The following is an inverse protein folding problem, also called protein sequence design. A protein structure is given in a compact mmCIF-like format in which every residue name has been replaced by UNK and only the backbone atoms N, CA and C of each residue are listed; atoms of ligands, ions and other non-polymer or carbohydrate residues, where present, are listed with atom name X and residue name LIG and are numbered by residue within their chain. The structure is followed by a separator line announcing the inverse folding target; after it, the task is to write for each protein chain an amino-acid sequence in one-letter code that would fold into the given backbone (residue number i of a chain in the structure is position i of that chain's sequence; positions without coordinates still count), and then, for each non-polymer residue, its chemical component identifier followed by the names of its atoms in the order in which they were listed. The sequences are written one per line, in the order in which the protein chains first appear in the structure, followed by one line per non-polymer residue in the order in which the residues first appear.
data_IF_937776073663
#
_entry.id   IF_937776073663
#
_cell.length_a   1.000
_cell.length_b   1.000
_cell.length_c   1.000
_cell.angle_alpha   90.00
_cell.angle_beta   90.00
_cell.angle_gamma   90.00
#
_symmetry.space_group_name_H-M   'P 1'
#
loop_
_entity.id
_entity.type
_entity.pdbx_description
1 polymer ?
#
# COMPACT_ATOMS: atom_id res chain seq x y z
N UNK A 1 -21.96 1.99 11.03
CA UNK A 1 -21.31 1.43 10.94
C UNK A 1 -21.64 0.31 10.62
N UNK A 2 -22.42 -0.62 10.56
CA UNK A 2 -23.03 -2.01 10.23
C UNK A 2 -22.42 -2.05 8.58
N UNK A 3 -22.78 -0.88 7.53
CA UNK A 3 -22.22 -0.87 6.48
C UNK A 3 -20.90 -0.58 6.20
N UNK A 4 -19.73 -0.51 7.11
CA UNK A 4 -18.90 0.18 7.23
C UNK A 4 -17.93 -1.82 7.71
N UNK A 5 -18.52 -2.06 9.09
CA UNK A 5 -18.39 -3.58 9.57
C UNK A 5 -18.25 -4.53 8.24
N UNK A 6 -19.67 -4.68 7.17
CA UNK A 6 -19.89 -5.97 6.30
C UNK A 6 -18.58 -5.58 5.61
N UNK A 7 -18.82 -4.43 4.95
CA UNK A 7 -17.57 -4.00 3.98
C UNK A 7 -15.71 -4.40 4.65
N UNK A 8 -15.82 -4.14 5.71
CA UNK A 8 -14.51 -5.07 5.94
C UNK A 8 -14.28 -6.34 6.23
N UNK A 9 -15.27 -7.10 6.87
CA UNK A 9 -15.19 -8.32 6.84
C UNK A 9 -15.90 -9.01 5.55
N UNK A 10 -16.29 -8.17 4.59
CA UNK A 10 -16.24 -9.01 3.73
C UNK A 10 -14.80 -9.10 2.37
N UNK A 11 -13.84 -8.00 3.17
CA UNK A 11 -13.23 -7.58 2.42
C UNK A 11 -11.74 -8.71 3.09
N UNK A 12 -11.90 -8.56 4.39
CA UNK A 12 -11.37 -9.76 5.25
C UNK A 12 -11.27 -11.19 4.48
N UNK A 13 -12.87 -11.56 3.95
CA UNK A 13 -13.37 -12.99 3.97
C UNK A 13 -12.75 -13.02 1.91
N UNK A 14 -12.46 -11.98 1.45
CA UNK A 14 -12.21 -11.98 -0.28
C UNK A 14 -10.58 -12.30 -0.46
N UNK A 15 -10.06 -11.53 0.75
CA UNK A 15 -8.48 -11.38 0.70
C UNK A 15 -8.10 -13.08 1.11
N UNK A 16 -8.69 -13.11 2.08
CA UNK A 16 -8.18 -14.82 2.82
C UNK A 16 -8.52 -15.63 1.74
N UNK A 17 -9.41 -16.17 0.81
CA UNK A 17 -9.80 -16.77 -0.17
C UNK A 17 -8.69 -16.82 -0.69
N UNK A 18 -8.50 -15.55 -1.61
CA UNK A 18 -7.73 -15.41 -3.01
C UNK A 18 -6.45 -15.76 -2.34
N UNK A 19 -5.96 -15.75 -1.12
CA UNK A 19 -4.66 -16.01 -0.12
C UNK A 19 -4.33 -17.58 -0.20
N UNK A 20 -5.17 -18.19 -0.28
CA UNK A 20 -5.53 -19.61 -0.34
C UNK A 20 -4.94 -20.25 -1.31
N UNK A 21 -5.70 -19.86 -2.26
CA UNK A 21 -5.74 -20.07 -3.68
C UNK A 21 -4.49 -19.84 -4.30
N UNK A 22 -3.07 -18.41 -3.91
CA UNK A 22 -2.20 -17.97 -4.28
C UNK A 22 -1.56 -17.14 -3.69
N UNK A 23 -0.60 -17.15 -2.57
CA UNK A 23 0.02 -16.57 -1.64
C UNK A 23 0.81 -15.67 -2.73
N UNK A 24 0.29 -13.93 -2.13
CA UNK A 24 1.25 -13.36 -2.78
C UNK A 24 1.27 -13.06 -4.37
N UNK A 25 -0.10 -13.20 -4.87
CA UNK A 25 -0.20 -13.54 -6.20
C UNK A 25 -1.00 -11.90 -6.55
N UNK A 26 -0.61 -11.43 -7.85
CA UNK A 26 -1.42 -10.39 -8.58
C UNK A 26 -2.89 -10.55 -8.40
N UNK A 27 -3.37 -11.42 -8.73
CA UNK A 27 -4.98 -11.62 -8.47
C UNK A 27 -5.54 -11.31 -7.24
N UNK A 28 -5.09 -11.58 -6.16
CA UNK A 28 -5.08 -11.67 -4.78
C UNK A 28 -5.34 -10.08 -4.59
N UNK A 29 -4.28 -9.42 -5.29
CA UNK A 29 -3.86 -7.66 -5.15
C UNK A 29 -4.87 -6.82 -6.42
N UNK A 30 -5.04 -7.58 -7.42
CA UNK A 30 -6.32 -6.72 -8.41
C UNK A 30 -7.18 -6.79 -7.46
N UNK A 31 -8.33 -8.09 -7.11
CA UNK A 31 -9.06 -8.13 -6.54
C UNK A 31 -9.25 -7.31 -5.37
N UNK A 32 -8.62 -7.35 -4.86
CA UNK A 32 -8.08 -6.59 -3.33
C UNK A 32 -8.48 -4.60 -3.74
N UNK A 33 -7.82 -4.22 -4.66
CA UNK A 33 -7.96 -2.83 -5.21
C UNK A 33 -9.76 -2.65 -5.78
N UNK A 34 -10.09 -3.90 -6.44
CA UNK A 34 -11.36 -3.71 -7.12
C UNK A 34 -12.40 -3.81 -6.29
N UNK A 35 -12.11 -4.64 -5.33
CA UNK A 35 -13.36 -4.55 -3.83
C UNK A 35 -12.98 -2.66 -3.47
N UNK A 36 -11.60 -2.62 -2.56
CA UNK A 36 -11.88 -1.02 -2.26
C UNK A 36 -12.51 -0.06 -2.91
N UNK A 37 -12.22 -0.03 -4.24
CA UNK A 37 -12.69 0.88 -5.17
C UNK A 37 -14.05 1.35 -4.98
N UNK A 38 -15.15 -0.52 -5.55
CA UNK A 38 -16.45 -0.32 -5.19
C UNK A 38 -16.73 -0.28 -4.02
N UNK A 39 -16.24 -0.49 -2.74
CA UNK A 39 -16.44 -0.24 -1.33
C UNK A 39 -16.57 1.29 -1.23
N UNK A 40 -15.74 2.02 -1.70
CA UNK A 40 -15.90 3.44 -1.61
C UNK A 40 -16.60 4.21 -2.14
N UNK A 41 -17.07 3.51 -3.47
CA UNK A 41 -18.51 3.91 -4.53
C UNK A 41 -19.76 4.22 -3.24
N UNK A 42 -19.89 2.91 -2.63
CA UNK A 42 -20.59 2.85 -1.61
C UNK A 42 -20.85 3.88 -0.24
N UNK A 43 -19.60 3.90 0.20
CA UNK A 43 -19.39 5.14 1.18
C UNK A 43 -19.52 6.37 1.52
N UNK A 44 -19.12 6.71 -0.04
CA UNK A 44 -18.68 8.29 -0.47
C UNK A 44 -19.48 8.61 -1.51
N UNK A 45 -20.47 9.61 -1.75
CA UNK A 45 -20.86 10.48 -2.63
C UNK A 45 -19.90 11.02 -3.96
N UNK A 46 -18.42 11.01 -3.46
CA UNK A 46 -17.72 12.24 -4.61
C UNK A 46 -17.42 11.55 -5.60
N UNK A 47 -16.88 12.56 -6.37
CA UNK A 47 -16.01 12.04 -7.86
C UNK A 47 -15.57 10.52 -8.17
N UNK A 48 -15.79 9.36 -8.45
CA UNK A 48 -14.85 8.31 -8.69
C UNK A 48 -13.80 8.24 -8.92
N UNK A 49 -13.19 9.81 -9.78
CA UNK A 49 -11.36 9.38 -9.73
C UNK A 49 -10.86 10.28 -8.32
N UNK A 50 -11.17 11.06 -8.21
CA UNK A 50 -11.01 11.42 -6.63
C UNK A 50 -10.44 10.26 -5.42
N UNK A 51 -12.12 9.62 -5.06
CA UNK A 51 -11.69 8.17 -4.39
C UNK A 51 -10.73 7.42 -4.97
N UNK A 52 -11.04 6.72 -6.11
CA UNK A 52 -9.92 6.02 -6.72
C UNK A 52 -8.39 6.00 -6.23
N UNK A 53 -7.86 7.62 -6.70
CA UNK A 53 -6.73 8.21 -6.78
C UNK A 53 -6.42 8.04 -4.61
N UNK A 54 -7.12 8.28 -3.97
CA UNK A 54 -6.85 8.57 -2.73
C UNK A 54 -6.89 7.11 -2.22
N UNK A 55 -7.58 6.20 -2.55
CA UNK A 55 -7.46 5.17 -2.47
C UNK A 55 -6.15 4.23 -2.79
N UNK A 56 -6.16 4.09 -4.09
CA UNK A 56 -4.73 3.79 -4.68
C UNK A 56 -3.43 4.11 -3.72
N UNK A 57 -3.31 5.59 -3.24
CA UNK A 57 -2.21 6.31 -2.34
C UNK A 57 -2.59 5.68 -1.28
N UNK A 58 -3.73 5.49 -0.50
CA UNK A 58 -3.90 5.07 0.51
C UNK A 58 -3.34 3.05 0.88
N UNK A 59 -3.75 2.65 -0.37
CA UNK A 59 -2.97 1.17 -0.65
C UNK A 59 -1.78 0.91 -0.79
N UNK A 60 -1.52 1.69 -1.64
CA UNK A 60 0.54 1.97 -2.25
C UNK A 60 0.77 1.74 -0.67
N UNK A 61 0.64 2.89 -0.18
CA UNK A 61 1.70 3.34 1.37
C UNK A 61 1.24 1.99 2.01
N UNK A 62 0.31 1.18 2.68
CA UNK A 62 -0.11 0.79 3.66
C UNK A 62 0.71 -0.56 3.59
N UNK A 63 0.05 -1.46 2.21
CA UNK A 63 1.15 -2.36 1.32
C UNK A 63 2.46 -1.81 1.57
N UNK A 64 2.97 -1.17 0.94
CA UNK A 64 4.59 -0.92 1.09
C UNK A 64 5.23 -0.57 2.31
N UNK A 65 4.05 0.09 3.37
CA UNK A 65 5.15 -0.46 5.10
C UNK A 65 4.68 -1.76 5.51
N UNK A 66 4.20 -2.43 5.19
CA UNK A 66 3.53 -3.97 5.47
C UNK A 66 4.83 -4.72 4.98
N UNK A 67 5.06 -4.85 4.10
CA UNK A 67 6.05 -5.67 3.74
C UNK A 67 7.37 -5.18 3.73
N UNK A 68 7.66 -3.99 3.87
CA UNK A 68 9.30 -2.92 4.47
C UNK A 68 9.55 -3.70 5.68
N UNK A 69 8.53 -3.23 6.23
CA UNK A 69 8.46 -3.90 7.92
C UNK A 69 8.82 -5.31 8.07
N UNK A 70 7.86 -6.05 7.63
CA UNK A 70 8.03 -7.47 7.61
C UNK A 70 8.65 -8.06 7.44
N UNK A 71 9.54 -7.69 5.67
CA UNK A 71 10.67 -8.21 5.85
C UNK A 71 11.95 -7.41 6.20
N UNK A 72 11.66 -6.02 6.78
CA UNK A 72 12.95 -5.76 7.73
C UNK A 72 13.34 -6.79 9.37
N UNK A 73 12.17 -7.20 9.59
CA UNK A 73 11.65 -8.00 11.15
C UNK A 73 12.49 -9.16 10.63
N UNK A 74 12.07 -9.62 9.53
CA UNK A 74 12.83 -11.02 9.00
C UNK A 74 13.86 -11.00 9.30
N UNK A 75 14.92 -10.16 8.29
CA UNK A 75 16.15 -9.65 8.47
C UNK A 75 16.63 -9.83 9.30
N UNK A 76 16.06 -9.22 10.98
CA UNK A 76 16.88 -8.87 12.03
C UNK A 76 16.15 -10.71 13.31
N UNK A 77 15.56 -11.18 12.92
CA UNK A 77 14.45 -11.93 14.07
C UNK A 77 15.27 -13.38 13.54
N UNK A 78 14.99 -13.40 12.13
CA UNK A 78 15.21 -15.16 11.73
C UNK A 78 16.95 -14.98 11.60
N UNK A 79 17.45 -16.19 11.95
CA UNK A 79 18.34 -16.76 11.50
C UNK A 79 18.14 -17.77 10.35
N UNK A 80 17.63 -16.82 8.98
CA UNK A 80 17.51 -18.20 8.08
C UNK A 80 18.11 -17.56 6.71
N UNK A 81 18.36 -18.71 5.88
CA UNK A 81 19.14 -18.27 4.77
C UNK A 81 18.41 -17.38 3.58
N UNK A 82 17.12 -17.34 4.17
CA UNK A 82 16.28 -16.36 3.35
C UNK A 82 15.65 -15.24 3.93
N UNK A 83 15.49 -14.22 3.55
CA UNK A 83 14.39 -13.22 3.90
C UNK A 83 12.79 -13.90 4.17
N UNK A 84 12.41 -14.42 2.87
CA UNK A 84 11.16 -15.18 2.49
C UNK A 84 10.70 -16.29 3.71
N UNK A 85 11.38 -17.01 3.96
CA UNK A 85 11.65 -17.91 5.18
C UNK A 85 11.33 -17.49 6.20
N UNK A 86 12.55 -16.47 6.57
CA UNK A 86 12.30 -15.85 8.14
C UNK A 86 10.97 -15.25 8.12
N UNK A 87 10.42 -14.45 6.92
CA UNK A 87 9.06 -13.53 7.28
C UNK A 87 8.05 -14.86 7.41
N UNK A 88 8.32 -16.02 6.73
CA UNK A 88 7.08 -17.27 6.98
C UNK A 88 7.29 -17.67 7.56
N UNK A 89 8.02 -17.80 9.04
CA UNK A 89 8.60 -18.61 10.39
C UNK A 89 7.94 -17.76 11.32
N UNK A 90 8.29 -16.73 10.62
CA UNK A 90 7.66 -15.47 11.89
C UNK A 90 6.43 -15.25 11.56
N UNK A 91 5.67 -15.50 11.09
CA UNK A 91 4.24 -15.46 10.68
C UNK A 91 3.53 -17.01 11.15
N UNK A 92 4.35 -17.86 10.99
CA UNK A 92 3.69 -19.24 11.66
C UNK A 92 3.49 -19.45 13.14
N UNK A 93 4.36 -18.60 13.50
CA UNK A 93 4.67 -18.28 15.18
C UNK A 93 3.81 -17.57 15.56
N UNK A 94 2.64 -18.27 16.66
CA UNK A 94 1.14 -16.97 17.19
C UNK A 94 1.86 -15.76 17.92
N UNK A 95 2.86 -15.79 18.50
CA UNK A 95 3.54 -14.93 19.32
C UNK A 95 4.26 -14.05 18.63
N UNK A 96 4.85 -14.38 17.83
CA UNK A 96 5.95 -13.55 16.78
C UNK A 96 4.97 -12.77 16.02
N UNK A 97 3.92 -13.73 15.71
CA UNK A 97 3.14 -12.69 14.74
C UNK A 97 2.13 -11.60 15.16
N UNK A 98 1.48 -12.11 16.15
CA UNK A 98 0.67 -10.96 17.27
C UNK A 98 1.43 -9.78 17.19
N UNK A 99 2.59 -9.80 18.08
CA UNK A 99 3.48 -8.74 18.10
C UNK A 99 4.12 -8.14 16.68
N UNK A 100 4.30 -8.25 15.84
CA UNK A 100 4.66 -8.11 14.88
C UNK A 100 3.28 -7.25 14.29
N UNK A 101 2.19 -7.86 14.02
CA UNK A 101 0.75 -7.45 13.59
C UNK A 101 0.46 -5.86 14.44
N UNK A 102 0.50 -5.89 15.93
CA UNK A 102 0.35 -4.95 16.75
C UNK A 102 1.15 -3.53 16.18
N UNK A 103 3.02 -3.92 16.33
CA UNK A 103 3.71 -2.96 15.71
C UNK A 103 3.19 -2.38 14.17
N UNK A 104 3.36 -3.30 13.32
CA UNK A 104 2.83 -2.75 12.31
C UNK A 104 1.73 -1.88 12.25
N UNK A 105 0.36 -2.46 12.65
CA UNK A 105 -1.08 -1.75 12.40
C UNK A 105 -0.75 -0.44 13.56
N UNK A 106 -0.02 -0.36 14.52
CA UNK A 106 0.26 1.09 15.03
C UNK A 106 0.85 1.83 14.18
N UNK A 107 1.80 1.53 13.72
CA UNK A 107 2.89 2.34 13.00
C UNK A 107 1.89 2.37 11.10
N UNK A 108 1.09 1.47 10.69
CA UNK A 108 0.17 2.53 9.62
C UNK A 108 -0.63 2.83 10.26
N UNK A 109 -1.35 3.07 11.55
CA UNK A 109 -2.44 3.92 11.77
C UNK A 109 -1.38 4.85 12.21
N UNK A 110 -0.77 5.05 12.45
CA UNK A 110 0.16 7.03 13.11
C UNK A 110 0.36 7.49 11.30
N UNK A 111 0.90 6.11 10.27
CA UNK A 111 0.95 7.12 9.30
C UNK A 111 0.12 7.63 8.13
N UNK A 112 -1.05 6.69 8.54
CA UNK A 112 -2.22 7.11 8.55
C UNK A 112 -3.16 8.36 8.58
N UNK A 113 -2.51 8.88 10.00
CA UNK A 113 -3.08 10.06 10.86
C UNK A 113 -2.28 11.21 10.38
N UNK A 114 -1.11 10.79 9.92
CA UNK A 114 0.08 12.00 9.44
C UNK A 114 -0.38 12.28 7.95
N UNK A 115 -0.50 11.32 7.54
CA UNK A 115 -0.82 11.81 6.09
C UNK A 115 -2.50 12.24 5.67
N UNK A 116 -3.27 12.02 6.41
CA UNK A 116 -4.77 12.35 6.11
C UNK A 116 -4.79 13.48 5.83
N UNK A 117 -4.37 14.72 6.24
CA UNK A 117 -4.26 16.18 6.16
C UNK A 117 -3.99 16.48 4.38
N UNK A 118 -2.86 15.66 4.11
CA UNK A 118 -2.50 15.86 2.92
C UNK A 118 -3.43 14.75 2.05
N UNK A 119 -3.95 14.13 1.97
CA UNK A 119 -5.19 13.57 1.75
C UNK A 119 -6.22 14.42 0.88
N UNK A 120 -6.77 15.08 2.03
CA UNK A 120 -7.88 16.33 1.41
C UNK A 120 -7.47 17.23 0.33
N UNK A 121 -6.16 17.44 -0.03
CA UNK A 121 -5.54 18.09 -1.22
C UNK A 121 -5.77 17.50 -2.50
N UNK A 122 -6.08 16.33 -2.41
CA UNK A 122 -6.39 15.32 -3.47
C UNK A 122 -7.89 15.84 -4.52
N UNK A 123 -8.64 16.38 -3.21
CA UNK A 123 -9.84 16.73 -3.57
C UNK A 123 -9.69 17.90 -4.43
N UNK A 124 -8.97 18.89 -4.64
CA UNK A 124 -9.03 20.01 -5.00
C UNK A 124 -8.02 19.38 -6.50
N UNK A 125 -7.68 18.63 -6.77
CA UNK A 125 -6.54 18.72 -8.02
C UNK A 125 -7.26 18.61 -9.14
N UNK A 126 -6.34 19.11 -10.29
CA UNK A 126 -7.55 19.32 -11.55
C UNK A 126 -7.89 17.77 -12.26
N UNK A 127 -8.89 17.34 -12.59
CA UNK A 127 -8.91 16.23 -13.58
C UNK A 127 -7.45 15.53 -14.17
N UNK A 128 -7.14 16.62 -15.14
CA UNK A 128 -5.70 15.85 -15.63
C UNK A 128 -4.54 15.31 -14.63
N UNK A 129 -4.49 16.23 -13.69
CA UNK A 129 -3.41 15.90 -12.06
C UNK A 129 -3.94 14.02 -11.82
N UNK A 130 -4.98 14.38 -11.73
CA UNK A 130 -5.82 13.14 -11.02
C UNK A 130 -5.06 11.68 -11.43
N UNK A 131 -5.85 11.73 -12.64
CA UNK A 131 -5.57 10.56 -13.96
C UNK A 131 -3.87 10.28 -13.83
N UNK A 132 -3.33 11.06 -14.27
CA UNK A 132 -1.78 11.04 -13.96
C UNK A 132 -0.79 10.48 -12.68
N UNK A 133 -1.43 11.08 -11.74
CA UNK A 133 -1.39 10.55 -10.26
C UNK A 133 -1.91 9.06 -10.02
N UNK A 134 -2.95 9.06 -10.16
CA UNK A 134 -4.35 7.26 -10.49
C UNK A 134 -3.09 6.32 -11.38
N UNK A 135 -2.23 6.77 -12.66
CA UNK A 135 -1.90 5.68 -13.23
C UNK A 135 -0.63 5.95 -12.84
N UNK A 136 0.47 6.73 -12.44
CA UNK A 136 1.79 6.48 -11.63
C UNK A 136 1.50 5.22 -10.26
N UNK A 137 0.36 6.10 -9.42
CA UNK A 137 0.53 5.25 -8.43
C UNK A 137 0.22 3.71 -9.10
N UNK A 138 -0.98 3.17 -9.65
CA UNK A 138 -0.59 1.97 -10.47
C UNK A 138 0.12 1.20 -10.87
N UNK A 139 1.13 1.66 -11.48
CA UNK A 139 2.20 1.47 -12.07
C UNK A 139 2.75 1.50 -10.96
N UNK A 140 3.56 2.09 -10.13
CA UNK A 140 4.33 1.57 -8.79
C UNK A 140 3.27 0.96 -7.87
N UNK A 141 2.69 0.44 -7.96
CA UNK A 141 2.05 -0.77 -7.33
C UNK A 141 2.50 -2.13 -7.96
N UNK A 142 1.86 -2.21 -9.28
CA UNK A 142 2.37 -3.04 -10.26
C UNK A 142 3.87 -3.47 -9.65
N UNK A 143 4.92 -2.69 -9.96
CA UNK A 143 6.06 -2.45 -9.92
C UNK A 143 6.55 -3.17 -8.13
N UNK A 144 5.82 -2.89 -7.56
CA UNK A 144 6.57 -3.06 -6.05
C UNK A 144 5.45 -4.49 -5.87
N UNK A 145 4.42 -5.54 -6.56
CA UNK A 145 3.92 -6.19 -6.35
C UNK A 145 5.22 -7.49 -7.11
N UNK A 146 5.09 -7.20 -8.25
CA UNK A 146 6.29 -7.66 -8.93
C UNK A 146 7.76 -8.10 -8.51
N UNK A 147 7.98 -7.28 -7.66
CA UNK A 147 9.17 -6.78 -6.53
C UNK A 147 8.92 -7.88 -5.35
N UNK A 148 8.27 -8.03 -4.99
CA UNK A 148 7.59 -8.68 -3.70
C UNK A 148 7.35 -10.69 -4.43
N UNK A 149 7.59 -10.97 -5.66
CA UNK A 149 7.25 -12.17 -6.85
C UNK A 149 8.80 -12.44 -6.32
N UNK A 150 9.53 -11.77 -6.82
CA UNK A 150 10.67 -11.93 -6.37
C UNK A 150 11.66 -12.23 -5.59
N UNK A 151 10.80 -11.71 -4.31
CA UNK A 151 11.67 -12.21 -2.83
C UNK A 151 11.15 -13.72 -2.77
N UNK A 152 9.86 -13.55 -2.96
CA UNK A 152 9.55 -15.46 -2.85
C UNK A 152 9.88 -16.25 -4.17
N UNK A 153 10.79 -15.89 -5.29
CA UNK A 153 10.67 -16.93 -5.97
C UNK A 153 12.71 -17.15 -5.51
N UNK A 154 13.04 -16.05 -5.79
CA UNK A 154 14.78 -16.23 -5.29
C UNK A 154 15.39 -16.76 -4.29
N UNK A 155 15.96 -17.52 -3.89
CA UNK A 155 16.84 -17.99 -2.82
C UNK A 155 18.44 -17.26 -2.71
N UNK A 156 18.89 -16.42 -3.40
CA UNK A 156 19.76 -15.30 -3.23
C UNK A 156 19.45 -14.05 -2.21
N UNK A 157 20.02 -14.33 -0.51
CA UNK A 157 19.97 -13.12 0.19
C UNK A 157 20.08 -11.81 -0.21
N UNK A 158 21.08 -12.07 -1.47
CA UNK A 158 21.63 -10.00 -1.37
C UNK A 158 20.46 -9.75 -2.77
N UNK A 159 20.21 -10.48 -3.21
CA UNK A 159 19.06 -10.13 -4.20
C UNK A 159 18.06 -9.74 -3.66
N UNK A 160 17.23 -10.63 -2.87
CA UNK A 160 16.36 -9.72 -1.55
C UNK A 160 16.74 -8.72 -1.03
N UNK A 161 17.58 -8.73 0.09
CA UNK A 161 18.29 -6.94 0.15
C UNK A 161 18.05 -5.97 -1.00
N UNK A 162 18.37 -5.80 -2.20
CA UNK A 162 18.12 -5.44 -3.17
C UNK A 162 17.10 -4.91 -3.91
N UNK A 163 16.05 -5.98 -3.35
CA UNK A 163 15.00 -5.37 -3.67
C UNK A 163 13.90 -4.59 -2.38
N UNK A 164 14.47 -4.86 -1.17
CA UNK A 164 14.03 -4.08 -0.75
C UNK A 164 14.44 -2.66 -0.29
N UNK A 165 15.63 -2.10 -0.73
CA UNK A 165 16.53 -0.87 -1.32
C UNK A 165 15.54 -0.54 -2.24
N UNK A 166 15.29 -1.34 -3.31
CA UNK A 166 14.69 -0.73 -4.05
C UNK A 166 12.87 0.03 -4.00
N UNK A 167 12.68 -0.88 -3.21
CA UNK A 167 11.26 -0.89 -2.52
C UNK A 167 10.94 0.35 -1.72
N UNK A 168 12.18 0.71 -0.95
CA UNK A 168 12.18 2.18 0.02
C UNK A 168 12.07 2.83 -1.02
N UNK A 169 13.39 2.91 -2.41
CA UNK A 169 13.65 4.24 -3.22
C UNK A 169 12.34 4.16 -3.87
N UNK A 170 11.50 3.16 -4.35
CA UNK A 170 10.28 3.54 -4.91
C UNK A 170 9.22 4.16 -4.10
N UNK A 171 8.77 3.94 -2.71
CA UNK A 171 7.94 4.79 -2.20
C UNK A 171 8.66 6.08 -1.70
N UNK A 172 9.98 6.22 -1.84
CA UNK A 172 10.30 7.90 -1.31
C UNK A 172 9.95 8.52 -2.45
N UNK A 173 10.79 8.21 -3.84
CA UNK A 173 9.68 8.42 -4.86
C UNK A 173 8.79 8.94 -5.15
N UNK A 174 7.76 8.22 -4.80
CA UNK A 174 6.05 8.47 -5.42
C UNK A 174 5.68 9.79 -4.34
N UNK A 175 6.50 9.70 -2.58
CA UNK A 175 5.99 10.59 -1.54
C UNK A 175 6.28 11.76 -2.42
N UNK A 176 7.83 12.35 -3.02
CA UNK A 176 7.91 13.40 -3.89
C UNK A 176 6.83 13.85 -4.48
N UNK A 177 6.97 12.66 -5.98
CA UNK A 177 5.68 13.14 -6.88
C UNK A 177 4.88 13.68 -6.31
N UNK A 178 3.89 12.79 -4.99
CA UNK A 178 2.87 13.35 -4.42
C UNK A 178 2.83 14.63 -4.08
N UNK A 179 4.14 15.42 -3.15
CA UNK A 179 4.43 16.43 -2.89
C UNK A 179 4.70 18.03 -3.80
N UNK A 180 5.11 17.25 -5.20
CA UNK A 180 5.34 18.27 -5.85
C UNK A 180 4.33 18.68 -6.88
N UNK A 181 2.97 17.18 -6.67
CA UNK A 181 1.97 17.51 -7.67
C UNK A 181 0.75 18.80 -6.23
N UNK A 182 1.28 18.38 -5.05
CA UNK A 182 0.18 19.39 -4.15
C UNK A 182 1.13 20.64 -4.37
N UNK A 183 1.98 20.50 -4.44
CA UNK A 183 2.54 22.04 -4.34
C UNK A 183 2.69 23.06 -5.72
N UNK A 184 2.43 21.96 -6.69
CA UNK A 184 1.97 22.27 -8.12
C UNK A 184 0.55 22.92 -7.95
N UNK A 185 -0.53 22.70 -7.72
CA UNK A 185 -1.46 22.63 -7.40
C UNK A 185 -1.60 23.99 -6.69
N UNK A 186 -1.15 23.99 -5.58
CA UNK A 186 -1.65 25.79 -4.74
C UNK A 186 -0.95 26.62 -5.46
N UNK A 187 0.50 26.40 -5.78
CA UNK A 187 0.79 27.28 -6.88
C UNK A 187 -0.30 27.70 -7.50
N UNK A 188 -0.34 27.09 -8.82
CA UNK A 188 -2.01 27.42 -9.78
C UNK A 188 -3.22 27.93 -9.07
N UNK A 189 -3.46 28.08 -8.25
CA UNK A 189 -4.82 28.10 -6.93
C UNK A 189 -4.35 29.90 -6.74
N UNK A 190 -3.16 30.30 -6.20
CA UNK A 190 -2.82 31.20 -5.70
C UNK A 190 -2.88 32.74 -7.18
N UNK A 191 -1.74 31.87 -8.14
CA UNK A 191 -1.62 32.46 -9.57
C UNK A 191 -2.99 33.05 -9.92
N UNK A 192 -4.16 32.34 -10.04
CA UNK A 192 -5.68 32.16 -10.13
C UNK A 192 -6.51 33.19 -9.42
N UNK A 193 -5.90 33.86 -7.88
CA UNK A 193 -6.62 34.26 -6.95
C UNK A 193 -6.03 36.04 -7.67
N UNK A 194 -4.76 36.01 -7.86
CA UNK A 194 -4.39 37.34 -8.37
C UNK A 194 -4.13 37.85 -9.74
#
# INVERSE_FOLDING_TARGET
FALLFGLVAGMTVVVTFFNTLASFSFVTVAVAIIYIVLATKLLSQGHCLIRSTACMIALFFLHSFDYIIGFSTALFIADSPSIYHGYDAMMHNPTTRVIYTLINKSFQTALFLLVRPYLHHVSVLSRRLLKTLLLMMTAAYIIMSSLIQMIVTDSLYVMQIAVIFSWIFIMIGMLFCIFIVILFSRYQEEKNRN
#
